data_IF_339420231202
#
_entry.id   IF_339420231202
#
_cell.length_a   1.000
_cell.length_b   1.000
_cell.length_c   1.000
_cell.angle_alpha   90.00
_cell.angle_beta   90.00
_cell.angle_gamma   90.00
#
_symmetry.space_group_name_H-M   'P 1'
#
loop_
_entity.id
_entity.type
_entity.pdbx_description
1 polymer ?
#
# COMPACT_ATOMS: atom_id res chain seq x y z
N UNK A 1 1.26 7.08 3.48
CA UNK A 1 0.86 8.47 2.71
C UNK A 1 1.26 9.30 4.05
N UNK A 2 2.21 9.82 4.45
CA UNK A 2 2.08 10.98 5.12
C UNK A 2 2.02 12.26 4.39
N UNK A 3 1.25 13.15 4.89
CA UNK A 3 0.78 13.99 4.24
C UNK A 3 -0.54 13.90 3.93
N UNK A 4 -0.96 12.89 3.82
CA UNK A 4 -2.53 12.45 4.38
C UNK A 4 -3.27 12.83 5.22
N UNK A 5 -4.87 13.22 5.56
CA UNK A 5 -5.53 13.02 6.73
C UNK A 5 -5.71 11.62 6.68
N UNK A 6 -5.80 10.55 5.59
CA UNK A 6 -6.12 9.57 6.64
C UNK A 6 -4.74 8.95 6.58
N UNK A 7 -3.41 9.03 7.15
CA UNK A 7 -2.86 8.34 7.24
C UNK A 7 -2.96 8.20 9.26
N UNK A 8 -2.33 6.85 8.93
CA UNK A 8 -2.03 6.35 10.44
C UNK A 8 -0.80 6.63 10.97
N UNK A 9 -0.16 7.48 10.76
CA UNK A 9 1.35 7.49 11.51
C UNK A 9 1.47 7.29 12.87
N UNK A 10 0.55 7.61 13.47
CA UNK A 10 0.79 7.84 14.86
C UNK A 10 0.43 6.31 15.20
N UNK A 11 -0.19 5.51 14.54
CA UNK A 11 -0.31 4.15 14.96
C UNK A 11 0.87 2.89 14.50
N UNK A 12 1.53 3.50 13.02
CA UNK A 12 2.29 2.97 12.30
C UNK A 12 3.99 3.48 13.53
N UNK A 13 3.64 4.45 13.89
CA UNK A 13 4.77 4.85 14.70
C UNK A 13 4.84 4.35 16.04
N UNK A 14 3.78 3.79 16.81
CA UNK A 14 3.94 3.13 17.30
C UNK A 14 4.06 1.67 17.35
N UNK A 15 3.48 0.77 16.16
CA UNK A 15 3.77 -0.07 15.88
C UNK A 15 5.83 -0.52 15.71
N UNK A 16 5.84 0.44 15.17
CA UNK A 16 7.60 0.21 14.99
C UNK A 16 8.43 0.73 15.98
N UNK A 17 7.82 1.21 17.41
CA UNK A 17 8.35 1.39 18.80
C UNK A 17 7.86 -0.31 19.11
N UNK A 18 7.03 -0.77 18.78
CA UNK A 18 7.30 -2.20 19.81
C UNK A 18 7.81 -3.48 19.13
N UNK A 19 8.42 -3.29 17.86
CA UNK A 19 8.57 -4.14 16.82
C UNK A 19 10.25 -4.09 16.26
N UNK A 20 11.12 -4.64 16.62
CA UNK A 20 12.55 -4.66 16.03
C UNK A 20 12.71 -5.59 14.94
N UNK A 21 13.71 -4.90 14.11
CA UNK A 21 13.87 -5.90 13.11
C UNK A 21 15.71 -5.50 12.57
N UNK A 22 16.27 -6.94 12.06
CA UNK A 22 17.25 -5.71 11.50
C UNK A 22 17.61 -5.19 10.37
N UNK A 23 16.30 -5.37 9.49
CA UNK A 23 16.35 -4.69 7.72
C UNK A 23 14.29 -4.23 7.48
N UNK A 24 14.41 -3.48 7.42
CA UNK A 24 13.13 -2.19 7.31
C UNK A 24 12.70 -1.92 5.64
N UNK A 25 11.93 -2.67 5.28
CA UNK A 25 11.23 -2.13 4.19
C UNK A 25 10.35 -1.48 3.82
N UNK A 26 9.98 0.08 3.69
CA UNK A 26 9.16 0.26 2.58
C UNK A 26 8.84 0.76 2.15
N UNK A 27 7.43 -0.48 1.16
CA UNK A 27 7.40 -0.99 0.08
C UNK A 27 6.14 0.36 -0.31
N UNK A 28 6.97 1.60 -0.37
CA UNK A 28 6.57 2.63 -1.38
C UNK A 28 5.22 3.43 -0.67
N UNK A 29 5.05 4.40 -1.01
CA UNK A 29 4.06 5.69 -0.77
C UNK A 29 3.89 6.22 0.74
N UNK A 30 5.26 6.51 1.17
CA UNK A 30 5.40 6.82 2.63
C UNK A 30 4.79 8.24 2.87
N UNK A 31 5.19 9.00 1.87
CA UNK A 31 5.29 10.75 1.52
C UNK A 31 4.11 10.63 0.37
N UNK A 32 2.97 11.33 0.40
CA UNK A 32 1.59 11.30 -0.54
C UNK A 32 2.30 12.89 -0.79
N UNK A 33 3.24 12.57 -1.69
CA UNK A 33 3.95 14.16 -2.19
C UNK A 33 2.62 14.72 -3.47
N UNK A 34 1.63 13.81 -3.70
CA UNK A 34 0.35 14.87 -4.72
C UNK A 34 -0.62 15.57 -3.63
N UNK A 35 -0.40 14.90 -2.56
CA UNK A 35 -1.16 15.90 -1.45
C UNK A 35 -0.22 16.77 -0.73
N UNK A 36 0.95 17.02 -1.05
CA UNK A 36 1.86 17.69 -0.20
C UNK A 36 1.81 19.42 -1.19
N UNK A 37 2.16 18.54 -2.30
CA UNK A 37 2.15 19.58 -3.78
C UNK A 37 1.07 20.27 -4.07
N UNK A 38 -0.43 20.34 -3.75
CA UNK A 38 -1.84 20.87 -3.75
C UNK A 38 -1.81 21.97 -2.88
N UNK A 39 -0.40 22.10 -1.86
CA UNK A 39 -0.07 23.41 -1.20
C UNK A 39 -1.02 23.87 -0.03
N UNK A 40 -1.24 22.81 0.75
CA UNK A 40 -1.81 23.14 2.23
C UNK A 40 -0.72 23.24 2.97
N UNK A 41 0.02 24.51 3.63
CA UNK A 41 0.99 24.01 4.67
C UNK A 41 0.63 22.77 5.86
N UNK A 42 -1.41 22.53 6.35
CA UNK A 42 -1.67 22.23 7.50
C UNK A 42 -1.64 21.03 7.30
N UNK A 43 -1.37 20.36 5.81
CA UNK A 43 -1.47 19.05 5.55
C UNK A 43 -0.31 18.02 6.55
N UNK A 44 0.85 18.69 6.73
CA UNK A 44 2.18 17.97 7.49
C UNK A 44 1.93 18.29 8.62
N UNK A 45 1.49 17.26 9.37
CA UNK A 45 1.16 17.06 10.66
C UNK A 45 2.67 16.76 12.12
N UNK A 46 2.86 17.02 13.48
CA UNK A 46 3.66 16.45 13.93
C UNK A 46 4.08 15.00 13.75
N UNK A 47 2.75 14.30 13.93
CA UNK A 47 2.83 12.93 14.09
C UNK A 47 3.67 11.87 12.83
N UNK A 48 3.45 12.95 11.38
CA UNK A 48 4.32 12.81 10.25
C UNK A 48 5.72 13.25 10.75
N UNK A 49 6.22 13.75 10.92
CA UNK A 49 7.35 14.25 11.37
C UNK A 49 7.85 13.52 12.27
N UNK A 50 7.24 12.89 13.55
CA UNK A 50 7.49 11.94 14.48
C UNK A 50 8.01 10.58 14.31
N UNK A 51 7.11 10.34 13.22
CA UNK A 51 7.48 9.08 11.68
C UNK A 51 9.06 9.02 11.33
N UNK A 52 9.25 9.91 10.94
CA UNK A 52 10.25 10.60 9.99
C UNK A 52 11.53 10.25 10.59
N UNK A 53 11.33 11.12 12.24
CA UNK A 53 12.02 10.98 13.06
C UNK A 53 12.70 9.63 13.62
N UNK A 54 11.24 9.07 13.91
CA UNK A 54 12.02 7.52 14.30
C UNK A 54 12.14 6.69 13.49
N UNK A 55 12.58 6.84 12.12
CA UNK A 55 13.17 5.83 11.16
C UNK A 55 14.57 6.04 11.01
N UNK A 56 15.28 7.91 11.05
CA UNK A 56 16.51 8.35 11.52
C UNK A 56 16.85 7.91 12.24
N UNK A 57 16.04 7.81 13.63
CA UNK A 57 16.71 6.98 15.09
C UNK A 57 17.07 5.61 14.75
N UNK A 58 16.12 4.69 14.01
CA UNK A 58 16.16 3.17 13.46
C UNK A 58 17.66 2.89 13.28
N UNK A 59 17.79 3.80 11.99
CA UNK A 59 19.23 3.80 10.80
C UNK A 59 20.86 3.36 11.71
N UNK A 60 20.22 3.54 13.04
CA UNK A 60 21.47 3.39 13.76
C UNK A 60 22.09 1.96 13.30
N UNK A 61 20.59 1.14 14.76
CA UNK A 61 20.88 -0.33 14.50
C UNK A 61 20.05 -1.33 13.34
N UNK A 62 19.16 -0.29 12.31
CA UNK A 62 18.03 -1.33 11.25
C UNK A 62 18.92 -0.89 9.96
N UNK A 63 19.28 -1.62 9.10
CA UNK A 63 19.05 -1.61 7.81
C UNK A 63 17.76 -0.84 7.15
N UNK A 64 17.59 0.71 6.55
CA UNK A 64 16.10 0.65 5.66
C UNK A 64 16.33 0.80 4.37
N UNK A 65 15.23 0.35 4.06
CA UNK A 65 15.39 -0.01 2.39
C UNK A 65 14.41 1.02 2.20
N UNK A 66 13.73 2.13 1.52
CA UNK A 66 12.84 2.98 1.08
C UNK A 66 12.77 2.49 -0.09
N UNK A 67 11.53 2.24 -0.37
CA UNK A 67 11.54 1.79 -1.96
C UNK A 67 10.03 3.13 -2.66
N UNK A 68 10.20 3.80 -3.60
CA UNK A 68 9.63 4.88 -3.82
C UNK A 68 8.09 4.11 -4.53
N UNK A 69 7.48 5.22 -4.02
CA UNK A 69 5.94 4.47 -5.19
C UNK A 69 5.14 5.89 -5.76
N UNK A 70 4.02 5.34 -6.48
CA UNK A 70 3.34 6.37 -7.17
C UNK A 70 3.31 7.68 -6.37
N UNK A 71 3.25 7.91 -5.37
CA UNK A 71 2.85 9.26 -4.37
C UNK A 71 4.27 9.70 -4.02
N UNK A 72 4.64 9.30 -4.02
CA UNK A 72 6.42 9.87 -3.71
C UNK A 72 7.38 9.50 -5.24
N UNK A 73 6.90 9.42 -6.62
CA UNK A 73 7.39 9.68 -7.49
C UNK A 73 8.43 10.78 -8.20
N UNK A 74 8.33 12.02 -6.92
CA UNK A 74 9.24 13.10 -6.64
C UNK A 74 10.30 12.67 -6.36
N UNK A 75 11.04 11.51 -6.35
CA UNK A 75 12.01 11.16 -5.70
C UNK A 75 13.07 10.49 -6.72
N UNK A 76 12.17 9.98 -8.00
CA UNK A 76 12.58 9.85 -9.17
C UNK A 76 13.80 10.40 -9.81
N UNK A 77 14.30 11.62 -9.41
CA UNK A 77 14.77 12.71 -9.54
C UNK A 77 16.30 12.31 -9.05
N UNK A 78 16.17 11.56 -7.85
CA UNK A 78 17.73 11.66 -6.77
C UNK A 78 17.73 9.88 -6.59
N UNK A 79 16.67 9.16 -7.50
CA UNK A 79 17.65 7.79 -7.06
C UNK A 79 18.88 7.37 -7.85
N UNK A 80 18.95 6.23 -7.54
CA UNK A 80 19.10 5.57 -6.39
C UNK A 80 20.11 6.87 -5.47
N UNK A 81 19.90 6.65 -4.27
CA UNK A 81 19.95 7.32 -2.83
C UNK A 81 20.34 6.83 -1.75
N UNK A 82 21.71 6.88 -1.66
CA UNK A 82 22.22 6.12 -0.02
C UNK A 82 22.50 7.10 0.86
N UNK A 83 22.31 7.14 2.34
CA UNK A 83 23.15 7.99 3.02
C UNK A 83 22.40 7.52 4.70
N UNK A 84 24.08 6.70 5.28
CA UNK A 84 23.78 6.32 6.35
C UNK A 84 23.09 4.48 5.76
N UNK A 85 22.41 4.14 7.09
CA UNK A 85 21.94 2.93 6.92
C UNK A 85 20.46 2.95 6.19
N UNK A 86 20.56 4.02 5.21
CA UNK A 86 18.96 4.11 4.51
C UNK A 86 19.32 4.48 3.06
N UNK A 87 18.57 3.51 2.62
CA UNK A 87 18.62 3.14 1.00
C UNK A 87 17.21 3.31 0.37
N UNK A 88 17.16 4.51 -0.66
CA UNK A 88 16.28 4.63 -1.43
C UNK A 88 16.31 4.07 -2.53
N UNK A 89 15.56 3.74 -3.11
CA UNK A 89 15.22 2.92 -4.20
C UNK A 89 13.83 2.61 -5.31
N UNK A 90 14.16 1.98 -6.70
CA UNK A 90 12.70 1.65 -6.77
C UNK A 90 12.68 0.38 -6.68
N UNK A 91 13.52 -0.48 -6.49
CA UNK A 91 13.08 -2.04 -6.43
C UNK A 91 14.47 -2.71 -5.47
N UNK A 92 14.28 -3.82 -4.97
CA UNK A 92 15.33 -4.48 -3.91
C UNK A 92 15.05 -6.05 -3.93
N UNK A 93 16.45 -6.52 -3.90
CA UNK A 93 16.64 -7.83 -3.85
C UNK A 93 16.28 -8.11 -2.56
N UNK A 94 15.49 -8.79 -1.67
CA UNK A 94 16.04 -9.33 -0.25
C UNK A 94 16.23 -10.85 -0.55
N UNK A 95 17.28 -11.01 -0.13
CA UNK A 95 18.31 -12.17 -0.12
C UNK A 95 17.97 -12.84 1.67
N UNK A 96 17.01 -13.78 1.76
CA UNK A 96 17.41 -14.47 3.00
C UNK A 96 17.34 -16.25 3.09
N UNK A 97 17.59 -17.02 3.98
CA UNK A 97 17.56 -18.55 4.53
C UNK A 97 17.09 -19.17 3.31
N UNK A 98 18.44 -18.59 2.09
CA UNK A 98 18.64 -19.22 0.83
C UNK A 98 17.70 -18.74 0.01
N UNK A 99 16.48 -18.27 -0.28
CA UNK A 99 15.26 -17.80 -0.70
C UNK A 99 16.22 -15.80 -1.39
N UNK A 100 15.39 -16.17 -2.07
CA UNK A 100 15.33 -14.36 -3.27
C UNK A 100 13.79 -14.07 -3.39
N UNK A 101 13.73 -12.69 -2.97
CA UNK A 101 12.17 -12.11 -3.13
C UNK A 101 12.32 -10.74 -3.40
N UNK A 102 11.70 -10.54 -4.68
CA UNK A 102 11.55 -9.05 -5.32
C UNK A 102 10.88 -8.25 -4.50
N UNK A 103 11.40 -7.30 -4.26
CA UNK A 103 10.75 -6.32 -3.54
C UNK A 103 10.72 -4.78 -4.10
N UNK A 104 9.40 -4.65 -3.97
CA UNK A 104 8.74 -3.27 -5.77
C UNK A 104 7.39 -3.07 -4.72
N UNK A 105 7.23 -1.17 -4.90
CA UNK A 105 5.82 -0.73 -4.42
C UNK A 105 4.99 -1.75 -5.14
N UNK A 106 4.97 -1.74 -6.88
CA UNK A 106 3.58 -2.23 -7.67
C UNK A 106 3.34 -1.40 -8.94
N UNK A 107 3.41 -0.28 -8.62
CA UNK A 107 2.59 1.22 -9.40
C UNK A 107 3.36 0.59 -11.06
N UNK A 108 4.40 0.46 -11.59
CA UNK A 108 5.31 0.27 -12.89
C UNK A 108 3.86 -0.42 -13.49
N UNK A 109 3.41 -1.46 -12.91
CA UNK A 109 2.34 -2.24 -13.71
C UNK A 109 1.07 -1.33 -14.39
N UNK A 110 0.33 -0.42 -13.87
CA UNK A 110 -0.42 0.77 -13.50
C UNK A 110 -0.94 1.02 -15.24
N UNK A 111 0.40 1.03 -16.20
CA UNK A 111 0.39 1.50 -17.41
C UNK A 111 -0.22 0.47 -18.37
N UNK A 112 -0.41 -0.75 -17.75
CA UNK A 112 -1.14 -2.31 -18.16
C UNK A 112 -2.36 -1.69 -18.38
N UNK A 113 -2.92 -1.01 -17.46
CA UNK A 113 -4.33 -1.08 -16.76
C UNK A 113 -4.98 0.71 -15.91
N UNK A 114 -4.11 1.84 -17.50
CA UNK A 114 -4.18 3.20 -16.98
C UNK A 114 -5.58 3.28 -17.44
N UNK A 115 -6.79 2.81 -17.73
CA UNK A 115 -7.94 3.08 -18.53
C UNK A 115 -8.85 3.30 -16.69
N UNK A 116 -8.31 2.04 -15.60
CA UNK A 116 -8.72 1.85 -14.44
C UNK A 116 -8.16 2.98 -13.34
N UNK A 117 -7.25 4.00 -13.49
CA UNK A 117 -6.47 4.92 -12.87
C UNK A 117 -8.32 5.86 -12.45
N UNK A 118 -8.67 6.48 -13.64
CA UNK A 118 -9.52 7.32 -13.67
C UNK A 118 -11.00 6.91 -13.18
N UNK A 119 -10.92 5.89 -12.79
CA UNK A 119 -12.47 5.25 -12.32
C UNK A 119 -11.72 5.09 -10.64
N UNK A 120 -10.52 4.70 -10.10
CA UNK A 120 -10.46 4.81 -9.13
C UNK A 120 -10.11 5.77 -7.91
N UNK A 121 -9.69 7.22 -9.05
CA UNK A 121 -10.03 8.24 -8.18
C UNK A 121 -11.43 9.25 -8.77
N UNK A 122 -12.32 8.24 -9.36
CA UNK A 122 -13.49 8.81 -9.16
C UNK A 122 -14.28 7.98 -8.77
N UNK A 123 -13.56 6.72 -8.47
CA UNK A 123 -13.83 6.13 -7.26
C UNK A 123 -14.97 6.44 -5.69
N UNK A 124 -13.18 7.24 -5.41
CA UNK A 124 -13.05 7.46 -3.50
C UNK A 124 -14.24 8.74 -3.53
N UNK A 125 -14.01 9.74 -4.70
CA UNK A 125 -15.45 11.15 -4.25
C UNK A 125 -16.51 10.50 -4.82
N UNK A 126 -16.68 9.57 -5.93
CA UNK A 126 -17.66 9.25 -6.76
C UNK A 126 -18.95 8.37 -5.51
N UNK A 127 -18.00 7.41 -4.89
CA UNK A 127 -19.00 6.11 -4.29
C UNK A 127 -19.54 7.59 -3.30
N UNK A 128 -18.95 8.24 -2.57
CA UNK A 128 -19.93 8.90 -1.23
C UNK A 128 -20.46 9.45 -2.09
N UNK A 129 -20.45 10.22 -3.19
CA UNK A 129 -21.51 11.35 -3.95
C UNK A 129 -22.52 10.31 -4.42
N UNK A 130 -22.21 9.34 -5.06
CA UNK A 130 -23.40 8.19 -5.70
C UNK A 130 -23.97 7.67 -4.47
N UNK A 131 -23.56 7.44 -3.99
CA UNK A 131 -24.14 6.49 -2.76
C UNK A 131 -25.57 7.60 -2.45
N UNK A 132 -24.81 8.95 -1.84
CA UNK A 132 -25.70 9.99 -1.59
C UNK A 132 -27.00 10.31 -2.21
N UNK A 133 -26.57 10.53 -3.86
CA UNK A 133 -27.24 10.73 -5.11
C UNK A 133 -28.09 9.43 -5.25
N UNK A 134 -28.30 8.19 -4.87
CA UNK A 134 -28.75 7.13 -4.89
C UNK A 134 -29.79 6.81 -3.79
N UNK A 135 -29.21 8.20 -2.77
CA UNK A 135 -30.48 7.60 -1.41
C UNK A 135 -31.20 8.53 -1.83
N UNK A 136 -31.03 10.02 -2.41
CA UNK A 136 -32.01 10.94 -2.49
C UNK A 136 -33.07 10.70 -3.89
N UNK A 137 -31.98 9.75 -4.82
CA UNK A 137 -32.66 9.01 -5.71
C UNK A 137 -34.02 8.40 -5.70
N UNK A 138 -34.03 7.18 -4.85
CA UNK A 138 -34.64 6.17 -4.21
C UNK A 138 -35.45 6.57 -3.35
N UNK A 139 -34.91 7.36 -2.78
CA UNK A 139 -36.35 8.28 -1.91
C UNK A 139 -37.34 9.00 -2.36
N UNK A 140 -36.97 9.65 -3.69
CA UNK A 140 -37.96 10.17 -4.46
C UNK A 140 -38.57 9.31 -5.49
N UNK A 141 -38.07 8.22 -5.77
CA UNK A 141 -38.76 7.47 -6.34
C UNK A 141 -39.30 6.21 -6.00
N UNK A 142 -39.56 5.97 -4.72
CA UNK A 142 -40.84 5.20 -3.94
C UNK A 142 -41.87 6.36 -3.28
N UNK A 143 -41.65 7.63 -3.30
CA UNK A 143 -42.25 8.85 -3.00
C UNK A 143 -43.36 8.76 -4.14
N UNK A 144 -43.22 8.63 -5.40
CA UNK A 144 -43.87 8.44 -6.88
C UNK A 144 -44.03 7.08 -7.04
N UNK A 145 -43.82 5.59 -5.86
CA UNK A 145 -44.60 4.25 -5.98
C UNK A 145 -43.62 3.56 -7.19
N UNK A 146 -42.34 4.19 -7.90
CA UNK A 146 -41.61 3.62 -8.49
C UNK A 146 -40.83 2.19 -7.60
N UNK A 147 -40.81 1.24 -7.95
CA UNK A 147 -39.51 0.30 -7.72
C UNK A 147 -38.17 0.86 -7.68
N UNK A 148 -37.56 0.11 -6.66
CA UNK A 148 -36.14 0.64 -6.02
C UNK A 148 -35.22 0.26 -7.69
N UNK A 149 -34.49 1.15 -7.83
CA UNK A 149 -33.37 0.77 -8.99
C UNK A 149 -32.46 0.38 -7.88
N UNK A 150 -31.93 -0.69 -8.67
CA UNK A 150 -30.63 -1.54 -7.84
C UNK A 150 -29.50 -1.09 -8.53
N UNK A 151 -28.81 -0.16 -7.83
CA UNK A 151 -27.14 -0.27 -7.74
C UNK A 151 -26.41 -1.32 -7.82
N UNK A 152 -26.89 -2.50 -7.68
CA UNK A 152 -26.25 -3.88 -7.07
C UNK A 152 -26.12 -4.41 -9.00
N UNK A 153 -26.35 -4.03 -10.04
CA UNK A 153 -25.36 -4.82 -11.08
C UNK A 153 -24.33 -3.67 -11.47
N UNK A 154 -24.29 -2.34 -11.43
CA UNK A 154 -23.35 -1.66 -11.52
C UNK A 154 -22.31 -1.91 -10.48
N UNK A 155 -22.72 -2.03 -9.28
CA UNK A 155 -21.54 -2.47 -8.11
C UNK A 155 -20.90 -4.28 -8.29
N UNK A 156 -21.44 -5.13 -9.33
CA UNK A 156 -21.33 -6.20 -9.56
C UNK A 156 -20.13 -6.15 -10.34
N UNK A 157 -20.24 -5.52 -11.53
CA UNK A 157 -19.55 -5.05 -12.53
C UNK A 157 -18.26 -4.72 -12.16
N UNK A 158 -18.24 -3.84 -11.12
CA UNK A 158 -17.23 -2.89 -10.45
C UNK A 158 -16.70 -3.68 -9.84
N UNK A 159 -17.16 -4.63 -8.99
CA UNK A 159 -16.17 -5.84 -8.34
C UNK A 159 -15.86 -6.62 -9.02
N UNK A 160 -16.64 -6.68 -10.05
CA UNK A 160 -15.96 -7.74 -11.21
C UNK A 160 -14.35 -7.16 -11.70
N UNK A 161 -14.22 -6.03 -12.17
CA UNK A 161 -13.50 -5.22 -13.07
C UNK A 161 -12.46 -5.03 -11.80
N UNK A 162 -12.78 -4.79 -10.48
CA UNK A 162 -11.67 -4.94 -9.37
C UNK A 162 -11.10 -6.26 -9.45
N UNK A 163 -11.59 -7.17 -9.13
CA UNK A 163 -10.69 -8.70 -9.43
C UNK A 163 -10.55 -8.73 -10.43
N UNK A 164 -10.51 -8.69 -11.49
CA UNK A 164 -10.08 -8.76 -12.70
C UNK A 164 -8.87 -7.98 -12.82
N UNK A 165 -8.45 -6.91 -12.28
CA UNK A 165 -7.31 -5.91 -11.97
C UNK A 165 -6.45 -6.70 -10.82
N UNK A 166 -6.74 -7.17 -10.02
CA UNK A 166 -5.98 -7.68 -8.68
C UNK A 166 -5.58 -8.82 -9.42
N UNK A 167 -5.86 -9.71 -10.16
CA UNK A 167 -5.77 -10.99 -10.50
C UNK A 167 -4.30 -10.50 -11.26
N UNK A 168 -5.07 -9.50 -12.34
CA UNK A 168 -3.86 -9.20 -13.38
C UNK A 168 -2.69 -8.80 -13.05
N UNK A 169 -2.71 -7.90 -12.29
CA UNK A 169 -1.47 -7.50 -11.45
C UNK A 169 -0.71 -8.07 -10.61
N UNK A 170 -1.41 -9.09 -10.15
CA UNK A 170 -0.70 -10.22 -9.43
C UNK A 170 0.13 -10.99 -10.29
N UNK A 171 -0.29 -11.23 -11.16
CA UNK A 171 0.03 -12.38 -12.34
C UNK A 171 1.41 -11.54 -13.02
N UNK A 172 1.59 -10.08 -13.20
CA UNK A 172 2.13 -9.94 -13.66
C UNK A 172 3.48 -10.04 -12.59
N UNK A 173 3.46 -9.62 -11.72
CA UNK A 173 4.57 -9.25 -10.56
C UNK A 173 5.12 -11.02 -10.04
N UNK A 174 4.18 -11.71 -10.71
CA UNK A 174 5.03 -12.75 -10.28
C UNK A 174 5.76 -13.42 -11.48
N UNK A 175 5.16 -12.79 -13.06
CA UNK A 175 6.20 -13.10 -13.92
C UNK A 175 7.14 -12.42 -13.61
N UNK A 176 7.24 -10.96 -13.23
CA UNK A 176 8.60 -10.36 -13.40
C UNK A 176 9.63 -10.90 -12.28
N UNK A 177 9.11 -11.81 -10.87
CA UNK A 177 9.97 -11.98 -10.50
C UNK A 177 10.43 -13.46 -10.50
N UNK A 178 9.82 -14.60 -11.41
CA UNK A 178 10.15 -15.49 -12.04
C UNK A 178 11.56 -15.04 -12.86
N UNK A 179 11.10 -14.11 -13.52
CA UNK A 179 12.47 -13.36 -14.62
C UNK A 179 13.08 -12.74 -14.08
N UNK A 180 13.13 -12.56 -12.79
CA UNK A 180 14.74 -12.28 -12.43
C UNK A 180 15.64 -13.19 -11.22
N UNK A 181 14.87 -14.97 -11.38
CA UNK A 181 14.99 -15.37 -10.63
C UNK A 181 14.86 -15.48 -9.48
N UNK A 182 13.74 -14.67 -8.76
CA UNK A 182 13.09 -15.20 -7.21
C UNK A 182 12.13 -15.56 -7.40
N UNK A 183 12.26 -16.41 -5.29
CA UNK A 183 11.05 -17.63 -5.19
C UNK A 183 10.10 -16.91 -4.89
N UNK A 184 10.39 -15.24 -4.78
CA UNK A 184 8.89 -14.55 -4.10
C UNK A 184 8.57 -13.30 -4.46
N UNK A 185 7.79 -12.50 -4.54
CA UNK A 185 7.65 -11.39 -4.99
C UNK A 185 7.06 -10.24 -3.53
N UNK A 186 7.31 -9.17 -3.05
CA UNK A 186 6.51 -8.44 -2.16
C UNK A 186 6.32 -7.12 -2.76
N UNK A 187 5.42 -6.49 -2.23
CA UNK A 187 4.75 -5.43 -2.76
C UNK A 187 3.23 -4.80 -1.84
N UNK A 188 3.19 -3.97 -2.33
CA UNK A 188 1.86 -2.82 -1.27
C UNK A 188 1.04 -2.68 -2.44
N UNK A 189 0.92 -1.70 -2.65
CA UNK A 189 0.06 -0.41 -3.95
C UNK A 189 -1.55 -0.76 -3.82
N UNK A 190 -1.85 -2.26 -4.04
CA UNK A 190 -3.43 -2.10 -4.17
C UNK A 190 -3.83 -2.21 -2.60
N UNK A 191 -3.29 -2.01 -1.55
CA UNK A 191 -3.65 -2.13 0.24
C UNK A 191 -4.66 -3.21 0.33
N UNK A 192 -4.33 -4.23 -0.07
CA UNK A 192 -4.76 -5.57 0.28
C UNK A 192 -3.71 -6.60 1.03
N UNK A 193 -3.90 -6.74 2.13
CA UNK A 193 -2.30 -7.49 2.74
C UNK A 193 -3.16 -9.10 2.37
N UNK A 194 -1.65 -10.06 1.65
CA UNK A 194 -1.81 -11.08 1.06
C UNK A 194 -0.52 -12.48 1.20
N UNK A 195 -0.44 -13.22 2.21
CA UNK A 195 0.07 -14.37 1.56
C UNK A 195 -0.36 -15.31 0.98
N UNK A 196 -0.06 -16.05 0.23
CA UNK A 196 -0.20 -17.42 -0.99
C UNK A 196 1.41 -17.29 -1.73
N UNK A 197 0.86 -18.88 -2.05
CA UNK A 197 1.51 -19.24 -3.17
C UNK A 197 0.91 -18.75 -4.89
N UNK A 198 1.38 -18.43 -5.72
CA UNK A 198 0.70 -18.38 -6.91
C UNK A 198 1.77 -19.20 -8.02
N UNK A 199 1.32 -20.25 -8.62
CA UNK A 199 2.16 -21.69 -9.01
C UNK A 199 3.39 -21.51 -8.70
N UNK A 200 4.79 -20.81 -8.52
CA UNK A 200 5.64 -21.50 -8.05
C UNK A 200 6.40 -20.24 -7.06
N UNK A 201 5.67 -19.03 -7.18
CA UNK A 201 6.79 -17.70 -6.57
C UNK A 201 5.18 -17.75 -5.47
N UNK A 202 5.86 -17.23 -4.44
CA UNK A 202 5.33 -16.55 -3.09
C UNK A 202 5.16 -15.15 -3.30
N UNK A 203 3.87 -15.13 -3.23
CA UNK A 203 2.92 -13.55 -3.35
C UNK A 203 3.23 -12.98 -1.84
N UNK A 204 3.55 -12.01 -1.66
CA UNK A 204 3.16 -11.37 -0.66
C UNK A 204 3.33 -9.88 -0.36
N UNK A 205 1.60 -9.41 -0.31
CA UNK A 205 1.67 -8.07 -0.28
C UNK A 205 1.24 -7.55 1.24
N UNK A 206 2.42 -6.52 1.52
CA UNK A 206 1.95 -5.67 2.91
C UNK A 206 0.91 -5.01 3.76
N UNK A 207 0.10 -4.96 2.59
CA UNK A 207 -0.91 -3.96 2.73
C UNK A 207 -0.97 -2.53 2.93
N UNK A 208 -1.60 -2.16 4.12
CA UNK A 208 -1.21 -0.34 3.98
C UNK A 208 -1.17 0.09 5.48
N UNK A 209 -0.68 1.15 5.78
CA UNK A 209 -0.98 2.09 6.94
C UNK A 209 -2.45 3.36 7.06
N UNK A 210 -3.42 2.64 6.34
CA UNK A 210 -4.57 3.95 5.59
C UNK A 210 -5.39 2.92 6.41
N UNK A 211 -6.02 1.74 6.34
CA UNK A 211 -7.36 1.04 6.19
C UNK A 211 -6.80 -0.05 7.02
N UNK A 212 -5.94 -1.25 6.37
CA UNK A 212 -5.44 -2.46 6.72
C UNK A 212 -4.66 -2.63 8.07
N UNK A 213 -3.64 -1.61 8.32
CA UNK A 213 -2.76 -1.67 9.43
C UNK A 213 -1.69 -2.54 9.28
N UNK A 214 -1.53 -3.08 8.55
CA UNK A 214 -0.60 -4.46 8.42
C UNK A 214 0.68 -4.47 7.97
N UNK A 215 1.27 -5.32 8.05
CA UNK A 215 2.46 -5.32 8.13
C UNK A 215 3.55 -6.99 8.06
N UNK A 216 4.27 -6.64 6.61
CA UNK A 216 5.00 -8.23 6.34
C UNK A 216 5.81 -8.42 7.50
N UNK A 217 6.33 -9.45 8.11
CA UNK A 217 7.26 -9.76 9.34
C UNK A 217 7.91 -11.26 8.44
N UNK A 218 9.05 -11.37 8.37
CA UNK A 218 9.85 -12.53 8.18
C UNK A 218 10.60 -12.73 9.93
N UNK A 219 10.63 -14.09 10.22
CA UNK A 219 11.25 -15.02 11.23
C UNK A 219 12.53 -15.06 10.54
N UNK A 220 13.50 -15.26 11.41
CA UNK A 220 14.86 -15.57 11.03
C UNK A 220 15.01 -16.76 10.71
N UNK A 221 13.62 -17.79 10.47
CA UNK A 221 13.75 -19.26 10.54
C UNK A 221 13.19 -18.85 8.08
N UNK A 222 12.48 -18.02 8.14
CA UNK A 222 12.78 -17.43 6.61
C UNK A 222 10.79 -17.72 6.50
N UNK A 223 10.26 -17.42 7.99
CA UNK A 223 8.78 -17.78 8.13
C UNK A 223 8.29 -16.15 8.18
N UNK A 224 7.32 -15.84 6.95
CA UNK A 224 6.23 -14.87 6.73
C UNK A 224 5.12 -15.16 7.45
N UNK A 225 4.80 -13.76 7.82
CA UNK A 225 3.80 -13.67 8.52
C UNK A 225 3.47 -12.29 8.46
N UNK A 226 1.84 -12.19 8.30
CA UNK A 226 1.24 -10.77 8.52
C UNK A 226 0.86 -10.49 9.79
N UNK A 227 1.66 -9.26 10.12
CA UNK A 227 1.09 -8.60 11.52
C UNK A 227 -0.31 -7.46 11.00
N UNK A 228 -1.08 -7.42 12.30
CA UNK A 228 -2.22 -6.73 12.25
C UNK A 228 -1.89 -5.39 13.20
N UNK A 229 -1.71 -4.36 13.05
CA UNK A 229 -1.51 -3.67 14.53
C UNK A 229 -3.21 -3.44 15.01
N UNK A 230 -2.99 -3.57 16.26
CA UNK A 230 -4.16 -3.66 16.95
C UNK A 230 -3.58 -3.26 18.22
N UNK A 231 -4.61 -1.99 18.79
CA UNK A 231 -4.47 -0.84 19.76
C UNK A 231 -4.64 -1.33 21.02
N UNK A 232 -4.80 -2.50 21.20
CA UNK A 232 -5.36 -3.13 22.49
C UNK A 232 -4.10 -4.50 23.12
N UNK A 233 -3.45 -4.38 22.15
CA UNK A 233 -2.38 -5.73 22.38
C UNK A 233 -0.85 -5.20 22.03
N UNK A 234 -0.86 -4.28 22.11
CA UNK A 234 0.58 -3.40 22.27
C UNK A 234 0.45 -2.88 23.49
N UNK A 235 1.06 -3.42 24.41
CA UNK A 235 0.72 -2.41 26.11
C UNK A 235 0.89 -3.95 27.19
N UNK A 236 0.37 -5.22 27.03
CA UNK A 236 0.85 -6.35 27.67
C UNK A 236 1.72 -7.08 27.51
#
# INVERSE_FOLDING_TARGET
HLGSKWSKAKEANRFLKYHTCDTLILCGDIIDGWELLRGRREKWKRRHTNFISRLLDLQHDTRIIYLRGNHDDFLDRILPLQFANISVQKDYIHASCGKRYYVLHGDVFDHVTSSMRWLAKAGDVGYSLLMWVNRIYNRRRQRRGLPYYSVSQRIKQKVKASVSYISDFERHLVDVARQKGCDGVICGHIHQADQRMIDDILYLNSGDWVESLTALAEDYDGTWRILRYEADSIGR
#
